data_IF_275731016521
#
_entry.id   IF_275731016521
#
_cell.length_a   1.000
_cell.length_b   1.000
_cell.length_c   1.000
_cell.angle_alpha   90.00
_cell.angle_beta   90.00
_cell.angle_gamma   90.00
#
_symmetry.space_group_name_H-M   'P 1'
#
loop_
_entity.id
_entity.type
_entity.pdbx_description
1 polymer ?
#
# COMPACT_ATOMS: atom_id res chain seq x y z
N UNK A 1 -2.01 0.70 32.00
CA UNK A 1 -1.76 1.14 30.75
C UNK A 1 -2.89 0.35 29.80
N UNK A 2 -4.03 1.09 29.61
CA UNK A 2 -4.94 0.69 28.25
C UNK A 2 -4.23 1.00 27.03
N UNK A 3 -4.04 -0.22 26.12
CA UNK A 3 -3.45 -0.17 24.99
C UNK A 3 -4.21 0.96 24.02
N UNK A 4 -3.31 1.66 22.98
CA UNK A 4 -4.26 2.10 21.98
C UNK A 4 -5.00 1.68 21.03
N UNK A 5 -6.09 1.76 20.92
CA UNK A 5 -6.38 1.49 19.82
C UNK A 5 -5.28 1.03 18.34
N UNK A 6 -5.41 2.22 18.30
CA UNK A 6 -4.96 2.49 16.96
C UNK A 6 -2.98 1.48 16.58
N UNK A 7 -2.22 1.64 17.77
CA UNK A 7 -0.90 0.28 18.27
C UNK A 7 -1.84 -0.89 17.95
N UNK A 8 -2.30 -1.21 18.56
CA UNK A 8 -3.65 -2.58 18.61
C UNK A 8 -3.97 -2.92 16.92
N UNK A 9 -4.28 -2.25 16.00
CA UNK A 9 -4.62 -2.31 15.05
C UNK A 9 -3.21 -2.54 13.80
N UNK A 10 -2.00 -1.55 14.26
CA UNK A 10 -0.54 -1.78 13.61
C UNK A 10 -0.26 -3.62 13.85
N UNK A 11 -0.35 -3.62 15.59
CA UNK A 11 -0.04 -4.46 15.65
C UNK A 11 -0.77 -6.18 15.56
N UNK A 12 -1.76 -6.21 15.25
CA UNK A 12 -2.57 -7.17 14.77
C UNK A 12 -2.32 -7.26 13.48
N UNK A 13 -1.13 -6.36 12.70
CA UNK A 13 -1.03 -6.26 11.26
C UNK A 13 -0.06 -5.90 10.96
N UNK A 14 1.19 -7.07 11.64
CA UNK A 14 2.67 -6.38 11.33
C UNK A 14 2.56 -6.70 9.60
N UNK A 15 3.63 -6.01 8.93
CA UNK A 15 3.79 -5.91 8.03
C UNK A 15 4.68 -7.40 7.38
N UNK A 16 4.34 -8.49 6.87
CA UNK A 16 5.17 -9.22 6.69
C UNK A 16 5.42 -10.28 5.85
N UNK A 17 5.46 -9.32 4.35
CA UNK A 17 6.22 -9.13 2.81
C UNK A 17 4.73 -9.86 2.34
N UNK A 18 4.12 -10.55 2.76
CA UNK A 18 2.63 -10.98 2.08
C UNK A 18 1.47 -10.33 2.39
N UNK A 19 1.25 -9.29 3.49
CA UNK A 19 0.00 -8.55 3.91
C UNK A 19 0.25 -6.80 3.34
N UNK A 20 0.74 -6.82 1.98
CA UNK A 20 1.08 -5.27 1.75
C UNK A 20 -0.25 -4.38 1.74
N UNK A 21 -1.11 -4.89 1.19
CA UNK A 21 -2.23 -3.72 1.34
C UNK A 21 -3.54 -3.84 2.06
N UNK A 22 -3.05 -4.54 3.14
CA UNK A 22 -3.98 -5.06 4.16
C UNK A 22 -3.37 -3.63 5.31
N UNK A 23 -2.05 -4.06 5.09
CA UNK A 23 -1.01 -3.66 6.19
C UNK A 23 -1.03 -1.70 5.76
N UNK A 24 -1.51 -1.70 4.66
CA UNK A 24 -1.11 -0.33 4.09
C UNK A 24 -2.11 0.51 4.25
N UNK A 25 -3.89 -0.55 4.29
CA UNK A 25 -5.05 0.12 4.59
C UNK A 25 -5.10 0.77 6.17
N UNK A 26 -4.21 -0.07 6.86
CA UNK A 26 -4.35 -0.22 8.89
C UNK A 26 -3.23 1.16 8.58
N UNK A 27 -2.27 1.20 8.35
CA UNK A 27 -1.25 2.59 8.25
C UNK A 27 -1.86 3.76 7.69
N UNK A 28 -2.79 3.81 6.72
CA UNK A 28 -3.61 5.22 6.55
C UNK A 28 -4.72 5.42 7.40
N UNK A 29 -5.14 4.66 8.24
CA UNK A 29 -6.08 4.49 9.19
C UNK A 29 -5.35 5.56 10.59
N UNK A 30 -4.30 4.73 10.77
CA UNK A 30 -3.17 5.40 11.97
C UNK A 30 -2.95 6.77 11.70
N UNK A 31 -2.56 7.03 10.69
CA UNK A 31 -1.97 8.45 10.00
C UNK A 31 -3.07 9.33 9.87
N UNK A 32 -4.08 8.72 9.16
CA UNK A 32 -5.60 9.87 9.18
C UNK A 32 -5.55 10.12 10.32
N UNK A 33 -6.38 9.59 11.53
CA UNK A 33 -6.15 9.87 13.02
C UNK A 33 -5.20 10.84 13.51
N UNK A 34 -3.60 10.55 13.28
CA UNK A 34 -2.35 12.20 13.50
C UNK A 34 -2.67 13.01 12.51
N UNK A 35 -3.41 13.20 11.78
CA UNK A 35 -3.28 14.12 10.14
C UNK A 35 -1.79 13.91 9.13
N UNK A 36 -1.47 12.69 9.47
CA UNK A 36 -0.32 12.55 8.92
C UNK A 36 -0.16 11.68 7.51
N UNK A 37 -1.26 11.83 7.12
CA UNK A 37 -1.38 10.76 5.75
C UNK A 37 -0.73 11.50 4.87
N UNK A 38 -0.73 12.70 4.56
CA UNK A 38 -0.37 13.41 3.48
C UNK A 38 1.55 13.11 3.24
N UNK A 39 1.87 12.55 4.23
CA UNK A 39 3.43 12.31 4.34
C UNK A 39 3.28 11.28 3.19
N UNK A 40 3.11 10.91 3.56
CA UNK A 40 2.87 9.04 2.03
C UNK A 40 2.76 9.63 0.87
N UNK A 41 1.61 10.75 0.53
CA UNK A 41 1.05 10.98 -0.89
C UNK A 41 1.81 12.36 -1.56
N UNK A 42 2.42 13.42 -0.95
CA UNK A 42 2.81 14.09 -1.21
C UNK A 42 4.17 14.46 -1.18
N UNK A 43 4.76 14.89 -2.15
CA UNK A 43 6.43 14.94 -2.76
C UNK A 43 7.20 15.89 -1.17
N UNK A 44 8.08 15.88 -0.91
CA UNK A 44 9.04 16.00 -0.10
C UNK A 44 8.80 17.80 -0.21
N UNK A 45 8.70 18.40 0.79
CA UNK A 45 8.56 20.17 -0.08
C UNK A 45 10.07 20.33 -0.19
N UNK A 46 10.05 21.65 -1.18
CA UNK A 46 11.49 22.31 -1.32
C UNK A 46 12.23 22.51 -0.09
N UNK A 47 13.84 22.86 -0.33
CA UNK A 47 14.60 23.05 0.36
C UNK A 47 13.66 24.15 0.99
N UNK A 48 14.48 24.61 1.77
CA UNK A 48 14.23 26.25 2.21
C UNK A 48 15.66 26.87 1.30
N UNK A 49 15.17 28.39 0.77
CA UNK A 49 15.96 29.02 0.15
C UNK A 49 16.38 30.17 1.17
N UNK A 50 17.41 31.26 1.09
CA UNK A 50 17.88 32.39 1.95
C UNK A 50 16.40 33.10 1.74
N UNK A 51 15.95 33.39 0.73
CA UNK A 51 14.73 34.38 0.72
C UNK A 51 13.24 33.25 0.79
N UNK A 52 13.11 31.99 1.66
CA UNK A 52 12.12 31.99 2.20
C UNK A 52 11.29 32.38 3.38
N UNK A 53 9.80 32.50 3.06
CA UNK A 53 9.18 33.10 4.04
C UNK A 53 9.07 32.43 5.42
N UNK A 54 8.88 33.14 6.53
CA UNK A 54 8.37 32.31 7.66
C UNK A 54 7.50 31.75 8.12
N UNK A 55 6.82 31.61 7.14
CA UNK A 55 5.61 30.63 6.73
C UNK A 55 6.00 29.29 5.96
N UNK A 56 7.05 29.63 5.20
CA UNK A 56 7.62 28.11 4.38
C UNK A 56 8.62 27.54 5.53
N UNK A 57 9.03 28.20 6.40
CA UNK A 57 9.58 27.63 7.27
C UNK A 57 9.02 26.98 8.34
N UNK A 58 8.04 27.40 9.07
CA UNK A 58 7.05 26.85 9.63
C UNK A 58 6.42 25.66 8.82
N UNK A 59 6.18 25.45 7.70
CA UNK A 59 5.84 24.54 7.14
C UNK A 59 6.73 23.20 7.07
N UNK A 60 7.95 23.35 6.36
CA UNK A 60 9.05 22.60 6.61
C UNK A 60 9.30 22.19 7.34
N UNK A 61 9.47 22.75 8.71
CA UNK A 61 9.62 21.98 9.73
C UNK A 61 8.34 21.19 10.56
N UNK A 62 7.96 21.60 10.20
CA UNK A 62 6.22 20.79 10.44
C UNK A 62 6.27 19.55 9.93
N UNK A 63 7.08 19.50 8.29
CA UNK A 63 6.94 18.52 7.60
C UNK A 63 7.76 17.43 7.75
N UNK A 64 9.15 17.91 8.22
CA UNK A 64 9.79 17.20 8.74
C UNK A 64 9.56 16.47 10.21
N UNK A 65 8.83 16.85 10.90
CA UNK A 65 8.49 16.46 12.51
C UNK A 65 7.63 15.35 12.19
N UNK A 66 6.60 15.52 11.28
CA UNK A 66 5.50 14.80 10.86
C UNK A 66 5.92 13.27 9.71
N UNK A 67 7.46 13.92 8.84
CA UNK A 67 7.82 12.83 8.45
C UNK A 67 8.50 11.80 9.91
N UNK A 68 9.17 12.31 10.42
CA UNK A 68 10.40 11.43 11.68
C UNK A 68 9.32 10.61 12.49
N UNK A 69 7.89 11.14 12.34
CA UNK A 69 6.80 10.36 13.35
C UNK A 69 6.32 9.30 12.10
N UNK A 70 6.07 9.56 11.17
CA UNK A 70 5.22 8.36 9.75
C UNK A 70 6.70 7.45 9.73
N UNK A 71 8.43 8.00 9.29
CA UNK A 71 9.02 7.05 9.50
C UNK A 71 9.01 5.83 10.88
N UNK A 72 9.07 6.35 11.61
CA UNK A 72 8.75 5.29 13.05
C UNK A 72 8.02 4.39 12.86
N UNK A 73 6.92 4.81 13.00
CA UNK A 73 5.73 4.26 12.57
C UNK A 73 5.62 3.04 11.81
N UNK A 74 5.63 3.71 10.20
CA UNK A 74 5.88 2.47 9.32
C UNK A 74 7.28 1.45 9.44
N UNK A 75 8.08 1.69 10.24
CA UNK A 75 9.56 0.62 10.94
C UNK A 75 9.00 -0.46 11.89
N UNK A 76 8.21 0.70 12.80
CA UNK A 76 7.85 -0.18 13.87
C UNK A 76 6.73 -1.01 13.64
N UNK A 77 5.66 -1.04 12.83
CA UNK A 77 4.61 -1.66 12.03
C UNK A 77 5.32 -2.87 11.23
N UNK A 78 6.44 -3.10 10.95
CA UNK A 78 7.23 -4.43 10.24
C UNK A 78 7.28 -5.22 11.14
N UNK A 79 7.73 -6.35 10.22
CA UNK A 79 8.72 -7.37 11.39
C UNK A 79 10.04 -7.18 11.27
N UNK A 80 10.30 -7.43 12.01
CA UNK A 80 12.27 -7.38 12.32
C UNK A 80 13.20 -7.51 11.00
N UNK A 81 12.96 -8.72 10.31
CA UNK A 81 13.80 -9.14 9.11
C UNK A 81 13.23 -8.03 7.95
N UNK A 82 12.56 -7.29 7.70
CA UNK A 82 11.50 -6.53 6.51
C UNK A 82 12.44 -4.95 7.30
N UNK A 83 12.17 -4.69 8.55
CA UNK A 83 12.61 -3.76 9.15
C UNK A 83 14.01 -3.65 8.72
N UNK A 84 14.87 -3.96 9.21
CA UNK A 84 16.02 -4.22 8.86
C UNK A 84 16.77 -3.69 7.28
N UNK A 85 16.11 -3.99 6.35
CA UNK A 85 16.27 -3.44 5.08
C UNK A 85 15.85 -2.07 5.22
N UNK A 86 14.90 -1.69 5.32
CA UNK A 86 14.89 -0.32 5.67
C UNK A 86 15.12 0.79 6.58
N UNK A 87 16.04 0.54 7.25
CA UNK A 87 16.01 1.36 8.92
C UNK A 87 16.93 2.19 7.63
N UNK A 88 17.80 2.02 6.96
CA UNK A 88 19.19 2.84 6.55
C UNK A 88 18.57 3.98 5.72
N UNK A 89 17.40 4.34 5.63
CA UNK A 89 16.08 5.48 4.50
C UNK A 89 15.53 6.01 5.50
N UNK A 90 16.19 7.18 5.30
CA UNK A 90 15.28 8.34 6.20
C UNK A 90 14.44 8.98 5.39
N UNK A 91 13.99 9.05 4.39
CA UNK A 91 12.85 9.25 3.54
C UNK A 91 11.65 8.12 3.14
N UNK A 92 10.81 8.58 4.14
CA UNK A 92 9.20 7.72 3.97
C UNK A 92 8.90 7.84 2.34
N UNK A 93 8.90 8.64 1.41
CA UNK A 93 8.57 8.10 0.19
C UNK A 93 9.01 7.16 -0.38
N UNK A 94 10.60 7.08 0.04
CA UNK A 94 11.45 6.10 -0.76
C UNK A 94 11.14 4.80 0.01
N UNK A 95 11.06 4.78 0.60
CA UNK A 95 10.50 3.22 1.87
C UNK A 95 9.42 2.87 0.92
N UNK A 96 7.91 3.67 0.73
CA UNK A 96 6.63 3.29 0.40
C UNK A 96 6.72 2.96 -1.55
N UNK A 97 7.61 3.86 -1.92
CA UNK A 97 8.03 3.51 -3.65
C UNK A 97 8.37 2.16 -3.59
N UNK A 98 9.91 1.75 -2.92
CA UNK A 98 9.95 0.71 -2.63
C UNK A 98 9.92 -0.88 -2.11
N UNK A 99 8.88 -0.17 -1.19
CA UNK A 99 7.95 -1.46 -1.22
C UNK A 99 6.40 -1.90 -1.96
N UNK A 100 6.46 -1.11 -2.39
CA UNK A 100 5.29 -0.67 -3.45
C UNK A 100 5.65 -2.00 -4.49
N UNK A 101 7.02 -1.49 -5.00
CA UNK A 101 7.26 -1.93 -6.09
C UNK A 101 7.59 -3.39 -5.86
N UNK A 102 7.92 -3.76 -4.71
CA UNK A 102 8.76 -5.48 -4.46
C UNK A 102 7.43 -6.29 -3.91
N UNK A 103 5.76 -5.52 -3.27
CA UNK A 103 5.51 -6.26 -2.48
C UNK A 103 4.07 -5.95 -2.56
N UNK A 104 3.65 -4.77 -3.16
CA UNK A 104 2.37 -4.15 -4.23
C UNK A 104 1.97 -5.55 -4.98
N UNK A 105 1.46 -6.39 -4.61
CA UNK A 105 0.53 -7.78 -5.91
C UNK A 105 0.34 -6.81 -6.98
N UNK A 106 1.30 -6.04 -7.68
CA UNK A 106 0.69 -5.81 -9.06
C UNK A 106 -0.57 -5.99 -9.41
N UNK A 107 -1.71 -5.94 -9.47
CA UNK A 107 -2.69 -5.99 -10.52
C UNK A 107 -2.33 -7.17 -11.65
N UNK A 108 -1.27 -6.55 -12.31
CA UNK A 108 -1.02 -7.66 -13.32
C UNK A 108 -0.53 -8.73 -12.99
N UNK A 109 0.25 -9.11 -11.76
CA UNK A 109 0.34 -10.48 -11.60
C UNK A 109 -0.83 -11.31 -11.00
N UNK A 110 -2.08 -10.85 -10.53
CA UNK A 110 -3.00 -12.00 -10.00
C UNK A 110 -3.53 -11.59 -11.71
N UNK A 111 -3.87 -10.27 -12.46
CA UNK A 111 -4.73 -10.73 -13.85
C UNK A 111 -3.66 -11.43 -14.13
N UNK A 112 -2.50 -11.71 -14.45
CA UNK A 112 -2.29 -12.65 -15.27
C UNK A 112 -2.10 -14.27 -14.65
N UNK A 113 -2.06 -14.37 -13.36
CA UNK A 113 -2.53 -15.86 -12.85
C UNK A 113 -3.79 -16.12 -13.56
N UNK A 114 -4.96 -15.19 -13.02
CA UNK A 114 -6.24 -15.45 -13.40
C UNK A 114 -6.73 -15.62 -15.19
N UNK A 115 -6.06 -14.77 -15.91
CA UNK A 115 -6.00 -14.79 -16.88
C UNK A 115 -5.60 -16.43 -17.49
N UNK A 116 -4.05 -16.56 -17.28
CA UNK A 116 -3.76 -17.87 -17.27
C UNK A 116 -4.45 -18.95 -17.04
N UNK A 117 -5.42 -18.79 -16.08
CA UNK A 117 -5.92 -19.75 -15.39
C UNK A 117 -7.65 -20.03 -15.90
N UNK A 118 -7.76 -18.88 -16.52
CA UNK A 118 -8.86 -18.92 -17.12
C UNK A 118 -8.71 -19.55 -18.89
N UNK A 119 -7.39 -19.24 -19.63
CA UNK A 119 -7.29 -19.98 -20.91
C UNK A 119 -7.08 -21.56 -20.72
N UNK A 120 -6.25 -22.03 -19.46
CA UNK A 120 -5.84 -23.26 -19.09
C UNK A 120 -7.01 -24.04 -18.40
N UNK A 121 -7.96 -23.64 -18.73
CA UNK A 121 -9.05 -24.46 -18.28
C UNK A 121 -9.63 -25.10 -19.22
N UNK A 122 -9.34 -26.27 -19.25
CA UNK A 122 -10.65 -27.93 -20.05
C UNK A 122 -11.42 -27.60 -19.43
N UNK A 123 -12.32 -27.74 -20.35
CA UNK A 123 -13.70 -28.78 -19.78
C UNK A 123 -13.02 -30.27 -20.03
N UNK A 124 -13.45 -30.86 -18.64
CA UNK A 124 -13.03 -32.87 -18.57
C UNK A 124 -13.73 -33.16 -19.23
N UNK A 125 -13.52 -33.77 -19.47
CA UNK A 125 -14.64 -34.72 -20.82
C UNK A 125 -14.99 -35.62 -19.37
N UNK A 126 -16.61 -35.95 -19.64
CA UNK A 126 -17.90 -36.40 -18.11
C UNK A 126 -17.98 -34.73 -17.11
N UNK A 127 -17.02 -34.10 -17.63
CA UNK A 127 -17.69 -33.06 -16.11
C UNK A 127 -18.86 -31.99 -16.36
N UNK A 128 -19.54 -31.29 -15.55
CA UNK A 128 -20.65 -30.79 -15.36
C UNK A 128 -20.14 -29.44 -16.13
N UNK A 129 -21.10 -29.08 -17.36
CA UNK A 129 -20.73 -27.62 -18.25
C UNK A 129 -21.00 -26.68 -17.33
N UNK A 130 -22.11 -26.73 -16.01
CA UNK A 130 -22.52 -25.65 -15.48
C UNK A 130 -21.21 -25.26 -14.30
N UNK A 131 -21.02 -26.27 -13.85
CA UNK A 131 -19.79 -25.99 -12.97
C UNK A 131 -18.88 -25.46 -13.61
N UNK A 132 -18.33 -25.91 -14.31
CA UNK A 132 -17.14 -25.20 -15.53
C UNK A 132 -17.74 -23.91 -15.78
N UNK A 133 -18.83 -23.48 -16.06
CA UNK A 133 -19.52 -22.21 -16.40
C UNK A 133 -19.40 -21.45 -15.20
N UNK A 134 -19.41 -21.55 -13.93
CA UNK A 134 -19.69 -21.06 -12.61
C UNK A 134 -18.15 -20.70 -12.20
N UNK A 135 -16.74 -21.80 -12.62
CA UNK A 135 -15.97 -20.99 -12.53
C UNK A 135 -15.19 -20.61 -13.15
N UNK A 136 -15.91 -20.17 -14.57
CA UNK A 136 -15.16 -19.34 -15.40
C UNK A 136 -15.60 -17.88 -15.19
N UNK A 137 -16.58 -18.25 -14.56
CA UNK A 137 -17.52 -16.64 -14.77
C UNK A 137 -16.76 -15.89 -13.17
N UNK A 138 -16.51 -16.60 -11.81
CA UNK A 138 -15.73 -16.55 -10.96
C UNK A 138 -14.51 -15.67 -11.35
N UNK A 139 -13.27 -16.20 -12.58
CA UNK A 139 -12.23 -15.99 -12.65
C UNK A 139 -12.53 -14.74 -13.77
N UNK A 140 -13.51 -14.39 -14.56
CA UNK A 140 -13.84 -13.20 -15.13
C UNK A 140 -14.29 -12.15 -14.54
N UNK A 141 -14.82 -12.19 -13.18
CA UNK A 141 -15.15 -11.64 -12.41
C UNK A 141 -14.43 -10.78 -11.74
N UNK A 142 -13.05 -11.83 -11.18
CA UNK A 142 -11.50 -11.17 -10.53
C UNK A 142 -10.86 -10.37 -11.46
N UNK A 143 -10.79 -11.10 -12.87
CA UNK A 143 -10.27 -10.07 -13.41
C UNK A 143 -10.74 -8.23 -14.19
N UNK A 144 -12.56 -8.26 -14.09
CA UNK A 144 -13.18 -6.81 -14.52
C UNK A 144 -12.63 -5.66 -13.49
N UNK A 145 -12.76 -6.61 -11.94
CA UNK A 145 -12.86 -5.76 -10.66
C UNK A 145 -11.59 -4.90 -10.31
N UNK A 146 -10.49 -5.81 -10.92
CA UNK A 146 -9.16 -4.72 -11.31
C UNK A 146 -8.96 -4.15 -12.46
N UNK A 147 -9.84 -4.36 -13.28
CA UNK A 147 -9.74 -3.20 -14.51
C UNK A 147 -10.97 -2.03 -14.38
N UNK A 148 -11.74 -2.01 -12.93
CA UNK A 148 -12.34 -1.03 -13.02
C UNK A 148 -11.91 -0.03 -11.80
N UNK A 149 -10.93 -0.51 -11.26
CA UNK A 149 -9.56 0.47 -9.86
C UNK A 149 -8.55 1.13 -10.75
N UNK A 150 -8.29 -0.42 -12.01
CA UNK A 150 -7.22 1.27 -12.98
C UNK A 150 -7.69 2.37 -14.25
N UNK A 151 -8.86 2.44 -14.12
CA UNK A 151 -10.14 3.30 -14.57
C UNK A 151 -9.86 4.63 -13.70
N UNK A 152 -10.45 4.08 -12.88
CA UNK A 152 -10.77 5.42 -11.58
C UNK A 152 -9.26 5.97 -11.22
N UNK A 153 -8.28 5.26 -11.31
CA UNK A 153 -6.82 6.22 -11.10
C UNK A 153 -6.34 7.09 -11.90
N UNK A 154 -7.07 6.62 -13.47
CA UNK A 154 -6.54 7.48 -14.33
C UNK A 154 -7.08 8.74 -14.77
N UNK A 155 -8.58 8.78 -13.79
CA UNK A 155 -9.58 9.79 -13.84
C UNK A 155 -9.19 10.79 -13.47
N UNK A 156 -8.14 10.62 -11.98
CA UNK A 156 -8.09 11.40 -11.13
C UNK A 156 -6.75 12.25 -11.47
N UNK A 157 -5.97 12.16 -12.37
CA UNK A 157 -4.93 12.69 -12.63
C UNK A 157 -5.17 13.72 -14.05
#
# INVERSE_FOLDING_TARGET
MSKNPLTAVLEANIFNGTNYNDWLQNLRIVLDFENQTYVLDRSLPRALLEESTHEECLTFEKWQEDNQKVHSIVLASMSNDIQKQYDRHDDVQSIMLRMSQIYAVSDRHIRYAATKAFFSTKVIEGSSVQEHGVKMLSLVRSSRTSRLILQKRRTLT
#
